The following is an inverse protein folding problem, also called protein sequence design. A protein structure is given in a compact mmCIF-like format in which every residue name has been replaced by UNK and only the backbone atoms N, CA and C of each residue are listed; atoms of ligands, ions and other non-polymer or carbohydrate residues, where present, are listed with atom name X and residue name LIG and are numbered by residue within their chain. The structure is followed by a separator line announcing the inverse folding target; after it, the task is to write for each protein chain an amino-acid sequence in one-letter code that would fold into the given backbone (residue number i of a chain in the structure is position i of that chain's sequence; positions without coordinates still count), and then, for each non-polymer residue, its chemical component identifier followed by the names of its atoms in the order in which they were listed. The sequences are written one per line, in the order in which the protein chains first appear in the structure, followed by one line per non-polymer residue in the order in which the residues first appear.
data_IF_051938008489
#
_entry.id   IF_051938008489
#
_cell.length_a   1.000
_cell.length_b   1.000
_cell.length_c   1.000
_cell.angle_alpha   90.00
_cell.angle_beta   90.00
_cell.angle_gamma   90.00
#
_symmetry.space_group_name_H-M   'P 1'
#
loop_
_entity.id
_entity.type
_entity.pdbx_description
1 polymer ?
#
# COMPACT_ATOMS: atom_id res chain seq x y z
N UNK A 1 -2.77 2.84 19.26
CA UNK A 1 -3.60 1.56 19.89
C UNK A 1 -4.90 2.08 20.60
N UNK A 2 -5.35 0.33 20.19
CA UNK A 2 -6.81 0.73 20.57
C UNK A 2 -7.24 0.80 22.24
N UNK A 3 -7.40 1.71 23.56
CA UNK A 3 -7.25 1.41 24.66
C UNK A 3 -8.30 0.93 25.48
N UNK A 4 -9.05 0.35 25.20
CA UNK A 4 -10.03 -0.41 25.45
C UNK A 4 -10.37 -1.91 25.74
N UNK A 5 -10.54 -2.43 26.36
CA UNK A 5 -11.34 -4.17 26.04
C UNK A 5 -11.59 -4.98 24.16
N UNK A 6 -11.28 -5.72 23.98
CA UNK A 6 -11.81 -6.34 23.15
C UNK A 6 -12.99 -6.61 22.51
N UNK A 7 -13.81 -6.40 23.50
CA UNK A 7 -15.15 -6.45 22.89
C UNK A 7 -16.06 -5.49 22.69
N UNK A 8 -15.35 -4.44 23.45
CA UNK A 8 -15.59 -2.67 23.48
C UNK A 8 -14.76 -2.10 22.49
N UNK A 9 -13.72 -2.45 22.17
CA UNK A 9 -12.77 -1.96 21.10
C UNK A 9 -13.79 -1.78 19.44
N UNK A 10 -13.66 -0.63 18.97
CA UNK A 10 -13.96 -0.62 17.50
C UNK A 10 -13.58 -0.96 16.82
N UNK A 11 -13.83 -2.02 15.54
CA UNK A 11 -13.59 -2.78 14.37
C UNK A 11 -12.62 -1.81 13.57
N UNK A 12 -11.53 -2.33 13.00
CA UNK A 12 -10.71 -1.78 11.82
C UNK A 12 -9.16 -1.49 12.10
N UNK A 13 -8.27 -1.94 11.44
CA UNK A 13 -7.16 -0.95 11.41
C UNK A 13 -6.75 0.15 10.54
N UNK A 14 -5.51 0.67 10.21
CA UNK A 14 -5.19 1.44 9.36
C UNK A 14 -4.10 0.70 8.35
N UNK A 15 -3.79 0.86 7.14
CA UNK A 15 -3.15 -0.42 6.53
C UNK A 15 -2.63 0.72 4.96
N UNK A 16 -3.36 1.39 4.78
CA UNK A 16 -3.14 2.32 3.46
C UNK A 16 -1.47 2.25 3.24
N UNK A 17 -0.85 2.65 4.12
CA UNK A 17 0.74 3.25 3.94
C UNK A 17 1.80 2.45 4.25
N UNK A 18 1.02 0.62 4.56
CA UNK A 18 2.13 -0.51 4.87
C UNK A 18 1.53 -1.38 4.20
N UNK A 19 0.54 -1.15 3.19
CA UNK A 19 -0.43 -2.35 2.03
C UNK A 19 0.43 -2.82 1.50
N UNK A 20 1.69 -2.48 0.32
CA UNK A 20 2.43 -2.60 -0.52
C UNK A 20 3.75 -3.67 0.35
N UNK A 21 4.22 -3.25 1.36
CA UNK A 21 4.91 -3.60 2.11
C UNK A 21 4.63 -4.94 2.87
N UNK A 22 3.81 -5.02 3.32
CA UNK A 22 3.23 -6.01 3.91
C UNK A 22 2.69 -7.21 2.77
N UNK A 23 2.40 -7.10 1.66
CA UNK A 23 1.85 -8.12 0.52
C UNK A 23 3.23 -8.17 0.19
N UNK A 24 4.57 -7.81 0.23
CA UNK A 24 5.84 -8.27 -0.55
C UNK A 24 6.26 -9.43 1.05
N UNK A 25 6.45 -9.01 2.06
CA UNK A 25 6.71 -9.43 2.98
C UNK A 25 6.11 -10.90 2.71
N UNK A 26 4.59 -10.62 2.75
CA UNK A 26 3.90 -11.96 3.49
C UNK A 26 3.51 -12.60 2.49
N UNK A 27 3.32 -12.67 1.20
CA UNK A 27 2.97 -13.10 -0.09
C UNK A 27 4.25 -13.45 -1.26
N UNK A 28 5.17 -11.99 -1.44
CA UNK A 28 6.23 -11.99 -2.66
C UNK A 28 7.38 -13.04 -1.98
N UNK A 29 7.64 -12.61 -0.91
CA UNK A 29 9.50 -13.02 -0.39
C UNK A 29 9.18 -14.76 0.28
N UNK A 30 7.69 -15.27 0.98
CA UNK A 30 7.18 -16.57 0.92
C UNK A 30 6.77 -17.00 -0.27
N UNK A 31 7.05 -16.64 -1.39
CA UNK A 31 6.41 -17.15 -3.15
C UNK A 31 5.18 -17.72 -3.02
N UNK A 32 4.30 -16.97 -2.68
CA UNK A 32 3.14 -16.79 -2.77
C UNK A 32 2.48 -16.23 -4.11
N UNK A 33 2.99 -15.54 -4.15
CA UNK A 33 3.03 -14.57 -5.27
C UNK A 33 4.33 -14.18 -6.23
N UNK A 34 4.07 -14.09 -7.55
CA UNK A 34 5.28 -12.80 -8.36
C UNK A 34 4.39 -11.02 -8.09
N UNK A 35 5.41 -10.86 -8.07
CA UNK A 35 5.13 -9.41 -8.70
C UNK A 35 4.20 -9.06 -9.35
N UNK A 36 3.98 -9.39 -10.82
CA UNK A 36 2.56 -9.19 -11.82
C UNK A 36 1.82 -9.72 -11.05
N UNK A 37 1.44 -11.14 -10.59
CA UNK A 37 0.16 -11.17 -9.59
C UNK A 37 0.06 -10.00 -8.75
N UNK A 38 0.75 -9.52 -7.71
CA UNK A 38 0.46 -8.82 -6.81
C UNK A 38 0.25 -7.77 -7.42
N UNK A 39 1.01 -7.38 -8.70
CA UNK A 39 0.50 -5.86 -9.04
C UNK A 39 -0.84 -6.06 -9.77
N UNK A 40 -1.55 -7.15 -10.33
CA UNK A 40 -2.92 -7.19 -11.00
C UNK A 40 -4.07 -7.19 -9.54
N UNK A 41 -3.69 -7.80 -9.04
CA UNK A 41 -4.24 -7.41 -7.25
C UNK A 41 -4.59 -6.37 -6.56
N UNK A 42 -3.62 -5.81 -6.92
CA UNK A 42 -3.79 -4.28 -6.57
C UNK A 42 -4.23 -3.14 -7.26
N UNK A 43 -3.98 -3.58 -8.57
CA UNK A 43 -4.32 -2.59 -9.85
C UNK A 43 -5.17 -2.68 -11.26
N UNK A 44 -5.04 -3.60 -11.51
CA UNK A 44 -5.67 -3.78 -13.22
C UNK A 44 -7.22 -4.65 -12.27
N UNK A 45 -6.44 -5.65 -11.74
CA UNK A 45 -7.39 -6.82 -11.70
C UNK A 45 -9.40 -5.88 -10.36
N UNK A 46 -8.87 -4.68 -10.05
CA UNK A 46 -9.89 -3.95 -8.96
C UNK A 46 -10.38 -2.94 -10.05
N UNK A 47 -9.45 -2.39 -11.16
CA UNK A 47 -9.84 -1.65 -12.01
C UNK A 47 -11.02 -2.46 -13.11
N UNK A 48 -10.89 -3.73 -13.70
CA UNK A 48 -11.75 -4.45 -14.48
C UNK A 48 -12.55 -4.76 -13.72
N UNK A 49 -12.86 -4.70 -12.26
CA UNK A 49 -14.53 -5.59 -11.50
C UNK A 49 -14.88 -4.08 -11.61
N UNK A 50 -14.83 -3.07 -11.06
CA UNK A 50 -15.16 -1.33 -11.06
C UNK A 50 -15.48 -0.95 -12.40
N UNK A 51 -14.87 -1.61 -13.60
CA UNK A 51 -14.98 -1.43 -15.04
C UNK A 51 -14.49 0.39 -15.28
N UNK A 52 -12.92 0.70 -14.73
CA UNK A 52 -12.37 1.88 -14.82
C UNK A 52 -11.33 1.72 -16.13
N UNK A 53 -11.77 2.49 -17.30
CA UNK A 53 -11.28 1.59 -18.17
C UNK A 53 -9.80 2.48 -18.61
N UNK A 54 -9.23 3.45 -17.73
CA UNK A 54 -8.71 4.25 -17.45
C UNK A 54 -7.61 4.02 -16.95
N UNK A 55 -7.89 3.33 -15.20
CA UNK A 55 -7.55 3.10 -14.13
C UNK A 55 -6.45 1.49 -14.07
N UNK A 56 -5.60 1.54 -13.18
CA UNK A 56 -5.04 0.33 -13.36
C UNK A 56 -4.05 -0.28 -14.15
N UNK A 57 -4.24 0.50 -15.12
CA UNK A 57 -2.74 -0.14 -16.21
C UNK A 57 -1.99 1.25 -16.54
N UNK A 58 -0.49 0.80 -16.79
CA UNK A 58 0.67 1.86 -17.71
C UNK A 58 0.74 1.74 -18.98
N UNK A 59 -0.42 2.15 -19.32
CA UNK A 59 -0.41 2.60 -20.95
C UNK A 59 -0.70 4.06 -21.23
N UNK A 60 -0.05 4.35 -22.81
CA UNK A 60 0.02 5.79 -23.46
C UNK A 60 -1.77 5.52 -23.51
N UNK A 61 -2.14 7.03 -23.40
CA UNK A 61 -3.41 7.73 -22.96
C UNK A 61 -4.54 6.95 -21.68
N UNK A 62 -3.81 6.55 -21.22
CA UNK A 62 -4.85 6.29 -19.53
C UNK A 62 -4.42 7.11 -18.52
N UNK A 63 -4.56 7.47 -17.64
CA UNK A 63 -4.38 8.57 -16.48
C UNK A 63 -2.96 7.85 -15.88
N UNK A 64 -2.65 9.29 -15.86
CA UNK A 64 -1.17 9.09 -15.48
C UNK A 64 -1.03 8.98 -14.02
N UNK A 65 -1.46 8.13 -12.89
CA UNK A 65 -1.65 7.43 -11.91
C UNK A 65 -0.36 6.37 -11.72
N UNK A 66 0.80 6.55 -11.46
CA UNK A 66 1.74 5.84 -10.75
C UNK A 66 2.30 5.83 -9.27
N UNK A 67 2.87 4.58 -8.87
CA UNK A 67 3.38 4.52 -8.03
C UNK A 67 4.85 4.36 -7.88
N UNK A 68 6.11 4.83 -7.82
CA UNK A 68 7.30 4.62 -7.57
C UNK A 68 7.64 3.94 -6.16
N UNK A 69 8.41 3.01 -6.43
CA UNK A 69 8.46 2.66 -5.00
C UNK A 69 9.77 1.56 -5.72
N UNK A 70 11.12 1.34 -4.25
CA UNK A 70 12.24 0.49 -4.50
C UNK A 70 12.00 -0.81 -3.76
N UNK A 71 11.85 -1.64 -4.44
CA UNK A 71 11.94 -3.11 -3.91
C UNK A 71 12.44 -3.58 -2.95
N UNK A 72 13.71 -3.17 -2.89
CA UNK A 72 14.56 -4.05 -2.29
C UNK A 72 15.01 -2.93 -0.89
N UNK A 73 14.40 -1.69 -0.92
CA UNK A 73 14.32 -1.01 0.45
C UNK A 73 13.82 -1.07 1.53
N UNK A 74 14.32 -1.57 2.37
CA UNK A 74 14.20 -1.49 3.86
C UNK A 74 13.33 -0.44 4.45
N UNK A 75 12.83 -0.30 5.69
CA UNK A 75 12.13 0.55 6.43
C UNK A 75 11.41 -0.10 7.58
N UNK A 76 11.66 0.73 8.87
CA UNK A 76 10.89 0.00 10.05
C UNK A 76 9.43 1.11 9.81
N UNK A 77 8.33 0.01 10.02
CA UNK A 77 7.21 1.10 10.55
C UNK A 77 7.18 1.83 11.53
N UNK A 78 6.90 3.16 11.38
CA UNK A 78 6.92 3.77 12.34
C UNK A 78 5.48 4.50 12.34
N UNK A 79 4.30 3.95 13.01
CA UNK A 79 3.35 4.88 13.08
C UNK A 79 2.73 6.43 13.23
N UNK A 80 3.60 6.80 14.14
CA UNK A 80 3.89 8.00 14.13
C UNK A 80 4.26 9.09 13.18
N UNK A 81 4.68 8.53 12.14
CA UNK A 81 5.51 9.43 10.92
C UNK A 81 4.26 8.79 9.66
N UNK A 82 3.18 8.41 9.92
CA UNK A 82 2.00 8.05 9.40
C UNK A 82 0.98 9.30 8.94
N UNK A 83 0.93 9.50 7.91
CA UNK A 83 0.09 10.94 6.94
C UNK A 83 -1.34 10.37 7.85
N UNK A 84 -2.16 9.34 8.07
CA UNK A 84 -3.13 8.92 8.29
C UNK A 84 -3.28 9.64 9.99
N UNK A 85 -4.24 10.14 10.40
CA UNK A 85 -4.73 10.87 12.18
C UNK A 85 -4.70 9.37 12.85
N UNK A 86 -4.90 8.46 12.69
CA UNK A 86 -5.30 7.58 13.19
C UNK A 86 -3.62 6.37 13.06
N UNK A 87 -3.66 6.06 14.36
CA UNK A 87 -2.22 5.48 14.92
C UNK A 87 -2.64 3.85 15.43
N UNK A 88 -3.30 3.18 14.75
CA UNK A 88 -4.59 1.76 15.42
C UNK A 88 -3.59 0.84 14.41
N UNK A 89 -2.35 0.44 14.02
CA UNK A 89 -1.58 -0.44 13.04
C UNK A 89 -0.88 -1.48 13.86
N UNK A 90 -1.35 -2.48 13.88
CA UNK A 90 -0.33 -3.77 14.64
C UNK A 90 1.12 -4.08 13.94
N UNK A 91 1.17 -3.28 12.71
CA UNK A 91 2.52 -3.22 12.11
C UNK A 91 3.43 -2.77 12.22
N UNK A 92 2.88 -1.77 13.89
CA UNK A 92 4.39 -1.02 14.42
C UNK A 92 5.35 -1.55 14.63
N UNK A 93 6.33 -0.53 14.30
CA UNK A 93 8.26 -1.65 14.68
C UNK A 93 8.52 -2.60 13.55
N UNK A 94 7.98 -2.99 12.77
CA UNK A 94 7.91 -4.15 11.94
C UNK A 94 9.57 -3.47 10.51
N UNK A 95 10.18 -4.59 10.16
CA UNK A 95 10.98 -4.46 8.64
C UNK A 95 10.26 -4.56 7.92
N UNK A 96 10.30 -3.67 7.19
CA UNK A 96 9.58 -4.37 5.59
C UNK A 96 10.31 -3.57 4.24
N UNK A 97 10.23 -4.76 3.45
CA UNK A 97 11.08 -3.82 1.99
C UNK A 97 9.58 -3.38 0.86
N UNK A 98 10.03 -2.28 -0.35
CA UNK A 98 9.43 -2.00 -0.65
C UNK A 98 8.77 -0.66 -0.28
N UNK A 99 9.70 0.11 0.11
CA UNK A 99 9.26 1.55 0.40
C UNK A 99 8.76 2.44 -0.74
N UNK A 100 8.07 2.96 -0.31
CA UNK A 100 7.24 4.08 -1.79
C UNK A 100 8.04 4.78 -1.25
N UNK A 101 8.42 5.50 -3.18
CA UNK A 101 9.13 7.07 -2.68
C UNK A 101 8.41 8.09 -3.48
N UNK A 102 7.36 7.81 -4.28
CA UNK A 102 6.32 9.01 -5.16
C UNK A 102 4.93 8.36 -5.42
N UNK A 103 3.87 8.97 -5.11
CA UNK A 103 2.42 8.71 -5.70
C UNK A 103 2.42 9.69 -6.66
N UNK A 104 1.95 9.46 -8.06
CA UNK A 104 1.45 10.67 -8.96
C UNK A 104 0.07 10.07 -9.49
N UNK A 105 -0.30 11.51 -9.12
CA UNK A 105 -1.94 10.86 -9.77
C UNK A 105 -2.53 12.07 -10.19
N UNK A 106 -3.55 11.52 -11.67
CA UNK A 106 -3.29 12.55 -12.86
C UNK A 106 -2.29 13.46 -13.42
N UNK A 107 -1.17 12.61 -13.49
CA UNK A 107 0.51 13.39 -13.63
C UNK A 107 0.77 14.43 -12.79
N UNK A 108 -0.03 14.57 -11.29
CA UNK A 108 0.65 15.52 -10.34
C UNK A 108 1.45 14.65 -9.35
N UNK A 109 2.79 15.14 -8.82
CA UNK A 109 2.97 14.29 -7.89
C UNK A 109 2.71 14.61 -6.46
N UNK A 110 2.08 13.41 -5.84
CA UNK A 110 1.86 13.57 -4.20
C UNK A 110 3.43 13.43 -3.59
N UNK A 111 3.86 14.48 -2.66
CA UNK A 111 4.67 14.00 -1.91
C UNK A 111 4.50 12.97 -0.58
N UNK A 112 5.53 12.62 -0.33
CA UNK A 112 4.97 11.22 0.92
C UNK A 112 6.36 12.21 2.26
N UNK A 113 5.78 13.32 2.54
CA UNK A 113 6.80 13.94 3.54
C UNK A 113 7.14 13.04 4.79
#
# INVERSE_FOLDING_TARGET
KKNVEVDLAPFGIVGLETALSLCIRTLIEPGHLTWMQLIDKLTTGPARILKLANKGTFRTGADADVTLFHPEEQWTVDVKRFKTQSKNSPFAGWEMRGKIKTVVVNGQSRHLD
#
